data_IF_363421568706
#
_entry.id   IF_363421568706
#
_cell.length_a   1.000
_cell.length_b   1.000
_cell.length_c   1.000
_cell.angle_alpha   90.00
_cell.angle_beta   90.00
_cell.angle_gamma   90.00
#
_symmetry.space_group_name_H-M   'P 1'
#
loop_
_entity.id
_entity.type
_entity.pdbx_description
1 polymer ?
#
# COMPACT_ATOMS: atom_id res chain seq x y z
N UNK A 1 -8.39 -22.68 -4.75
CA UNK A 1 -6.98 -22.19 -5.51
C UNK A 1 -6.12 -21.91 -4.46
N UNK A 2 -4.66 -22.01 -4.91
CA UNK A 2 -3.14 -22.08 -4.31
C UNK A 2 -3.05 -20.38 -3.32
N UNK A 3 -2.90 -19.89 -2.18
CA UNK A 3 -2.29 -18.58 -1.71
C UNK A 3 -1.27 -18.53 -2.77
N UNK A 4 -0.97 -17.54 -3.36
CA UNK A 4 0.06 -16.67 -4.15
C UNK A 4 1.01 -16.08 -2.76
N UNK A 5 2.04 -15.96 -3.10
CA UNK A 5 2.77 -14.27 -2.09
C UNK A 5 3.73 -13.98 -3.84
N UNK A 6 3.38 -12.88 -3.99
CA UNK A 6 3.52 -11.89 -5.01
C UNK A 6 4.25 -10.40 -4.73
N UNK A 7 5.32 -9.83 -5.16
CA UNK A 7 6.33 -9.20 -4.64
C UNK A 7 5.74 -7.78 -5.68
N UNK A 8 5.41 -6.87 -4.92
CA UNK A 8 5.10 -5.70 -5.87
C UNK A 8 6.20 -4.66 -5.58
N UNK A 9 6.50 -3.78 -7.09
CA UNK A 9 7.41 -2.41 -6.67
C UNK A 9 6.62 -1.23 -7.32
N UNK A 10 6.36 -0.26 -5.89
CA UNK A 10 5.64 0.39 -5.86
C UNK A 10 6.32 2.06 -6.59
N UNK A 11 6.22 2.61 -7.35
CA UNK A 11 5.93 4.37 -6.83
C UNK A 11 5.04 4.90 -6.74
N UNK A 12 5.11 6.11 -5.56
CA UNK A 12 3.82 6.68 -5.81
C UNK A 12 4.26 8.03 -4.84
N UNK A 13 3.71 9.59 -5.34
CA UNK A 13 3.58 10.50 -4.44
C UNK A 13 2.69 10.78 -3.53
N UNK A 14 4.01 10.92 -2.35
CA UNK A 14 3.25 11.12 -0.97
C UNK A 14 2.45 12.37 -0.71
N UNK A 15 3.02 12.94 -1.37
CA UNK A 15 1.95 15.00 -1.27
C UNK A 15 0.78 14.58 -0.26
N UNK A 16 -0.72 14.03 -1.04
CA UNK A 16 -1.17 13.57 0.09
C UNK A 16 -1.67 12.30 1.03
N UNK A 17 -0.55 11.62 1.27
CA UNK A 17 -0.57 10.82 1.93
C UNK A 17 -0.06 10.99 3.03
N UNK A 18 -0.93 10.64 4.17
CA UNK A 18 -0.09 10.37 5.26
C UNK A 18 1.04 9.45 5.95
N UNK A 19 1.49 8.54 4.87
CA UNK A 19 2.60 7.97 4.72
C UNK A 19 2.20 6.31 4.16
N UNK A 20 3.35 5.28 4.60
CA UNK A 20 2.91 4.08 4.40
C UNK A 20 1.51 3.61 4.90
N UNK A 21 1.98 3.42 6.53
CA UNK A 21 1.08 2.58 6.91
C UNK A 21 -0.36 3.21 7.01
N UNK A 22 -1.36 2.06 6.96
CA UNK A 22 -2.61 2.26 7.37
C UNK A 22 -2.72 2.88 8.84
N UNK A 23 -3.59 4.11 8.60
CA UNK A 23 -4.05 4.44 10.19
C UNK A 23 -5.70 5.01 9.78
N UNK A 24 -6.49 5.30 10.71
CA UNK A 24 -7.83 5.43 11.51
C UNK A 24 -8.32 6.41 10.67
N UNK A 25 -7.94 7.77 10.70
CA UNK A 25 -8.46 8.86 10.36
C UNK A 25 -7.54 9.92 9.03
N UNK A 26 -6.63 8.59 8.75
CA UNK A 26 -5.62 9.82 7.28
C UNK A 26 -5.84 9.02 6.58
N UNK A 27 -5.46 9.13 5.31
CA UNK A 27 -5.11 8.36 4.40
C UNK A 27 -3.72 8.08 3.63
N UNK A 28 -3.81 6.82 3.52
CA UNK A 28 -2.47 6.13 3.28
C UNK A 28 -1.88 5.31 2.00
N UNK A 29 -0.81 5.37 1.57
CA UNK A 29 -0.40 4.59 0.75
C UNK A 29 -0.75 2.87 0.97
N UNK A 30 -0.72 1.99 1.86
CA UNK A 30 -0.95 0.61 1.84
C UNK A 30 -2.59 0.88 1.95
N UNK A 31 -3.79 1.39 2.95
CA UNK A 31 -5.13 1.44 2.49
C UNK A 31 -5.46 1.51 0.96
N UNK A 32 -4.84 2.25 0.41
CA UNK A 32 -5.31 2.84 -1.20
C UNK A 32 -4.71 1.62 -2.06
N UNK A 33 -3.58 0.81 -1.28
CA UNK A 33 -3.68 -0.32 -2.20
C UNK A 33 -4.33 -1.37 -1.92
N UNK A 34 -4.37 -2.01 -0.74
CA UNK A 34 -5.65 -3.07 -0.35
C UNK A 34 -6.17 -3.24 -0.74
N UNK A 35 -7.41 -1.51 -0.59
CA UNK A 35 -8.31 -1.08 -1.48
C UNK A 35 -8.46 -1.59 -2.86
N UNK A 36 -7.84 -0.92 -3.45
CA UNK A 36 -7.60 -1.09 -4.94
C UNK A 36 -7.29 -2.56 -5.33
N UNK A 37 -6.70 -3.22 -4.33
CA UNK A 37 -6.22 -4.82 -5.09
C UNK A 37 -7.60 -5.56 -4.50
N UNK A 38 -8.59 -5.66 -3.37
CA UNK A 38 -9.38 -6.18 -2.64
C UNK A 38 -10.49 -6.01 -3.61
N UNK A 39 -10.41 -4.33 -4.39
CA UNK A 39 -11.50 -4.36 -5.34
C UNK A 39 -11.40 -4.91 -6.45
N UNK A 40 -10.28 -5.22 -7.08
CA UNK A 40 -9.74 -6.08 -8.46
C UNK A 40 -10.13 -8.03 -8.42
N UNK A 41 -10.00 -8.42 -6.83
CA UNK A 41 -9.99 -9.80 -7.25
C UNK A 41 -11.48 -9.89 -6.01
N UNK A 42 -11.76 -9.20 -5.64
CA UNK A 42 -13.54 -9.22 -5.08
C UNK A 42 -13.47 -10.12 -3.42
N UNK A 43 -12.42 -9.96 -2.82
CA UNK A 43 -11.63 -10.10 -1.12
C UNK A 43 -10.70 -9.65 -0.72
N UNK A 44 -10.93 -8.85 0.46
CA UNK A 44 -10.06 -8.68 1.01
C UNK A 44 -8.07 -9.10 1.00
N UNK A 45 -7.12 -8.07 0.72
CA UNK A 45 -5.77 -8.67 0.37
C UNK A 45 -5.42 -7.82 1.56
N UNK A 46 -4.07 -7.84 2.16
CA UNK A 46 -3.15 -7.30 3.22
C UNK A 46 -1.92 -7.33 2.41
N UNK A 47 -1.24 -6.32 2.36
CA UNK A 47 -0.20 -5.77 1.72
C UNK A 47 1.14 -5.62 3.12
N UNK A 48 1.88 -6.05 2.79
CA UNK A 48 3.19 -6.10 3.76
C UNK A 48 4.47 -5.12 3.13
N UNK A 49 4.25 -3.96 3.34
CA UNK A 49 5.56 -3.18 2.99
C UNK A 49 6.85 -3.54 3.61
N UNK A 50 8.00 -3.36 2.55
CA UNK A 50 9.30 -3.25 2.82
C UNK A 50 9.73 -2.48 4.37
N UNK A 51 8.90 -1.06 4.10
CA UNK A 51 9.48 -0.48 5.42
C UNK A 51 8.57 1.04 5.12
N UNK A 52 8.21 1.64 6.27
CA UNK A 52 7.52 2.41 6.45
C UNK A 52 8.03 3.75 5.68
N UNK A 53 7.08 4.88 5.29
CA UNK A 53 7.28 6.26 4.73
C UNK A 53 6.44 7.49 6.04
N UNK A 54 7.11 8.12 5.90
CA UNK A 54 6.29 9.11 7.10
C UNK A 54 5.33 10.25 6.12
N UNK A 55 4.28 10.85 6.30
CA UNK A 55 3.56 11.73 5.88
C UNK A 55 4.51 12.38 4.72
N UNK A 56 3.61 12.49 3.67
CA UNK A 56 4.07 13.55 2.36
C UNK A 56 5.98 13.05 1.94
N UNK A 57 6.12 11.77 2.30
CA UNK A 57 7.52 10.99 1.51
C UNK A 57 7.35 10.60 0.12
N UNK A 58 7.90 10.53 -1.11
CA UNK A 58 7.90 9.79 -1.65
C UNK A 58 8.18 8.47 -2.03
N UNK A 59 8.09 7.11 -2.67
CA UNK A 59 9.07 6.28 -3.17
C UNK A 59 8.99 6.03 -4.96
N UNK A 60 10.30 5.91 -5.12
CA UNK A 60 10.28 5.56 -6.60
C UNK A 60 9.94 3.91 -6.91
N UNK A 61 10.13 2.86 -5.48
CA UNK A 61 10.32 1.50 -5.62
C UNK A 61 10.32 1.17 -4.44
N UNK A 62 9.00 1.45 -3.44
CA UNK A 62 8.91 0.43 -2.13
C UNK A 62 8.00 -0.69 -2.67
N UNK A 63 8.97 -1.51 -1.87
CA UNK A 63 8.74 -3.25 -2.62
C UNK A 63 7.65 -3.63 -1.11
N UNK A 64 7.10 -4.50 -1.51
CA UNK A 64 5.59 -4.93 -0.83
C UNK A 64 4.85 -6.10 -1.01
#
# INVERSE_FOLDING_TARGET
MKNRCIKLTLAYDGTDFAGWQRQKDARSVQEELERALSKMHGHSITVIGAGRTDSGVHARGQSA
#
